data_IF_743601510003
#
_entry.id   IF_743601510003
#
_cell.length_a   1.000
_cell.length_b   1.000
_cell.length_c   1.000
_cell.angle_alpha   90.00
_cell.angle_beta   90.00
_cell.angle_gamma   90.00
#
_symmetry.space_group_name_H-M   'P 1'
#
loop_
_entity.id
_entity.type
_entity.pdbx_description
1 polymer ?
#
# COMPACT_ATOMS: atom_id res chain seq x y z
N UNK A 1 -38.93 -18.66 37.41
CA UNK A 1 -37.39 -18.14 37.74
C UNK A 1 -37.72 -16.60 37.57
N UNK A 2 -37.37 -15.92 38.54
CA UNK A 2 -36.61 -14.97 38.43
C UNK A 2 -36.21 -14.00 37.27
N UNK A 3 -36.55 -13.68 36.22
CA UNK A 3 -35.13 -13.12 35.39
C UNK A 3 -35.52 -11.58 35.73
N UNK A 4 -33.95 -11.41 35.83
CA UNK A 4 -33.22 -10.56 36.52
C UNK A 4 -33.19 -9.02 35.13
N UNK A 5 -34.08 -8.80 35.71
CA UNK A 5 -34.70 -7.26 34.43
C UNK A 5 -33.18 -6.62 34.58
N UNK A 6 -32.50 -6.30 33.86
CA UNK A 6 -31.53 -5.49 33.25
C UNK A 6 -31.49 -3.16 33.95
N UNK A 7 -31.57 -3.12 35.06
CA UNK A 7 -31.48 -1.68 35.58
C UNK A 7 -31.61 -0.62 34.85
N UNK A 8 -32.62 0.15 34.55
CA UNK A 8 -32.34 1.65 33.89
C UNK A 8 -30.98 2.20 34.47
N UNK A 9 -30.62 2.60 35.30
CA UNK A 9 -29.37 2.92 35.36
C UNK A 9 -27.93 1.90 35.58
N UNK A 10 -28.32 0.58 35.53
CA UNK A 10 -26.74 0.00 34.47
C UNK A 10 -26.54 0.43 32.86
N UNK A 11 -27.38 0.58 32.47
CA UNK A 11 -27.87 0.95 30.70
C UNK A 11 -27.53 2.35 30.95
N UNK A 12 -27.66 3.39 31.38
CA UNK A 12 -27.41 4.68 31.55
C UNK A 12 -25.58 4.71 31.71
N UNK A 13 -25.01 3.58 32.39
CA UNK A 13 -23.91 3.79 33.19
C UNK A 13 -22.98 3.18 31.44
N UNK A 14 -23.20 2.35 31.17
CA UNK A 14 -22.77 1.86 29.98
C UNK A 14 -22.70 2.69 28.78
N UNK A 15 -24.21 3.53 28.71
CA UNK A 15 -23.83 4.14 27.39
C UNK A 15 -22.61 5.41 27.66
N UNK A 16 -22.41 5.75 28.99
CA UNK A 16 -21.62 6.87 29.73
C UNK A 16 -20.76 6.67 29.45
N UNK A 17 -20.30 5.40 29.64
CA UNK A 17 -18.21 4.74 29.21
C UNK A 17 -18.42 4.75 27.48
N UNK A 18 -18.93 3.83 27.30
CA UNK A 18 -19.23 3.98 26.03
C UNK A 18 -19.02 5.24 24.99
N UNK A 19 -19.43 6.04 25.30
CA UNK A 19 -19.41 7.55 25.12
C UNK A 19 -18.12 8.37 25.64
N UNK A 20 -17.61 8.26 26.63
CA UNK A 20 -15.99 8.68 27.21
C UNK A 20 -15.30 7.56 26.32
N UNK A 21 -14.97 6.86 26.17
CA UNK A 21 -14.13 5.95 25.77
C UNK A 21 -14.15 6.22 23.45
N UNK A 22 -15.03 6.24 23.63
CA UNK A 22 -15.81 6.79 21.62
C UNK A 22 -15.12 7.92 21.49
N UNK A 23 -14.93 9.22 22.54
CA UNK A 23 -14.65 10.51 22.46
C UNK A 23 -13.32 10.61 22.77
N UNK A 24 -12.47 9.41 23.28
CA UNK A 24 -10.75 9.31 23.58
C UNK A 24 -10.18 8.48 22.23
N UNK A 25 -11.12 7.61 21.45
CA UNK A 25 -10.58 6.69 20.35
C UNK A 25 -10.75 7.26 19.44
N UNK A 26 -11.43 7.73 18.65
CA UNK A 26 -11.80 8.76 17.26
C UNK A 26 -10.59 8.99 16.70
N UNK A 27 -9.89 10.12 17.28
CA UNK A 27 -9.49 10.71 17.08
C UNK A 27 -7.87 9.93 16.98
N UNK A 28 -7.46 9.45 17.36
CA UNK A 28 -5.91 8.35 16.78
C UNK A 28 -6.82 7.50 15.59
N UNK A 29 -7.65 6.91 15.64
CA UNK A 29 -7.95 6.27 14.18
C UNK A 29 -7.67 6.85 12.86
N UNK A 30 -8.06 8.11 12.82
CA UNK A 30 -8.05 8.74 11.93
C UNK A 30 -6.35 8.66 10.87
N UNK A 31 -5.74 9.30 12.27
CA UNK A 31 -4.47 9.17 11.65
C UNK A 31 -3.34 8.33 11.69
N UNK A 32 -3.85 7.16 12.07
CA UNK A 32 -3.13 5.85 12.37
C UNK A 32 -3.74 5.11 10.88
N UNK A 33 -4.60 5.74 9.85
CA UNK A 33 -4.96 4.66 9.04
C UNK A 33 -3.76 5.45 7.66
N UNK A 34 -3.89 6.96 7.80
CA UNK A 34 -3.06 7.37 6.95
C UNK A 34 -1.87 7.01 6.69
N UNK A 35 -1.38 6.99 8.16
CA UNK A 35 -0.03 6.55 8.37
C UNK A 35 0.93 4.43 7.87
N UNK A 36 -0.70 3.93 8.03
CA UNK A 36 -0.49 2.57 7.72
C UNK A 36 -0.34 2.49 6.25
N UNK A 37 -1.20 3.51 4.94
CA UNK A 37 -1.43 3.56 4.16
C UNK A 37 0.03 3.96 3.36
N UNK A 38 0.93 4.78 3.76
CA UNK A 38 2.20 5.16 3.64
C UNK A 38 3.05 4.28 4.20
N UNK A 39 2.96 3.40 5.16
CA UNK A 39 3.92 2.42 5.22
C UNK A 39 3.80 1.24 4.84
N UNK A 40 2.47 0.75 4.15
CA UNK A 40 2.05 -0.43 3.52
C UNK A 40 2.75 -0.32 2.26
N UNK A 41 2.99 1.39 1.88
CA UNK A 41 3.47 1.57 0.26
C UNK A 41 4.58 1.74 0.14
N UNK A 42 5.13 2.34 0.91
CA UNK A 42 6.88 1.71 1.51
C UNK A 42 7.47 0.75 1.25
N UNK A 43 6.36 -0.50 1.91
CA UNK A 43 7.20 -1.64 2.29
C UNK A 43 6.42 -2.25 0.94
N UNK A 44 5.39 -2.22 0.00
CA UNK A 44 5.68 -2.72 -1.59
C UNK A 44 6.08 -2.08 -1.73
N UNK A 45 7.09 -1.26 -2.36
CA UNK A 45 8.02 0.14 -2.83
C UNK A 45 9.80 -1.37 -2.70
N UNK A 46 9.71 -1.88 -1.02
CA UNK A 46 11.28 -2.13 -1.20
C UNK A 46 10.68 -3.55 -1.69
N UNK A 47 9.82 -4.41 -1.33
CA UNK A 47 9.26 -5.41 -2.05
C UNK A 47 9.44 -5.71 -3.40
N UNK A 48 9.08 -4.57 -4.17
CA UNK A 48 9.08 -4.64 -5.63
C UNK A 48 10.59 -3.99 -5.95
N UNK A 49 11.89 -3.48 -5.61
CA UNK A 49 13.19 -3.03 -5.92
C UNK A 49 14.06 -4.33 -5.39
N UNK A 50 13.16 -5.36 -4.11
CA UNK A 50 14.22 -6.32 -3.91
C UNK A 50 13.51 -7.61 -4.99
N UNK A 51 12.24 -7.56 -5.04
CA UNK A 51 12.03 -8.95 -6.51
C UNK A 51 12.88 -7.84 -7.62
N UNK A 52 13.20 -7.15 -8.30
CA UNK A 52 13.87 -6.69 -9.37
C UNK A 52 15.31 -7.48 -9.42
N UNK A 53 15.70 -7.05 -8.37
CA UNK A 53 16.88 -7.53 -8.05
C UNK A 53 17.32 -9.45 -7.79
N UNK A 54 16.21 -10.02 -7.35
CA UNK A 54 15.80 -11.33 -7.32
C UNK A 54 15.99 -11.71 -8.87
N UNK A 55 14.84 -10.80 -9.75
CA UNK A 55 14.31 -11.33 -10.90
C UNK A 55 15.82 -11.02 -11.92
N UNK A 56 16.79 -10.56 -11.74
CA UNK A 56 17.95 -9.77 -12.08
C UNK A 56 19.29 -11.35 -12.13
N UNK A 57 19.37 -11.92 -10.61
CA UNK A 57 19.87 -12.71 -10.08
C UNK A 57 19.71 -14.05 -10.25
N UNK A 58 18.12 -14.30 -10.96
CA UNK A 58 17.63 -15.38 -11.62
C UNK A 58 17.93 -15.47 -13.30
N UNK A 59 18.39 -14.31 -14.01
CA UNK A 59 18.17 -14.12 -15.24
C UNK A 59 20.20 -14.11 -15.53
N UNK A 60 20.77 -14.10 -14.51
CA UNK A 60 22.28 -14.23 -14.36
C UNK A 60 22.58 -15.56 -14.59
N UNK A 61 22.15 -16.38 -13.88
CA UNK A 61 21.86 -17.83 -13.25
C UNK A 61 21.60 -18.54 -14.71
N UNK A 62 20.73 -18.37 -15.40
CA UNK A 62 20.01 -18.87 -17.12
C UNK A 62 21.19 -18.30 -17.87
N UNK A 63 22.13 -17.30 -17.94
CA UNK A 63 22.99 -17.19 -18.85
C UNK A 63 22.43 -16.05 -19.85
N UNK A 64 21.78 -15.32 -19.19
CA UNK A 64 21.43 -13.73 -19.62
C UNK A 64 20.78 -12.75 -19.07
N UNK A 65 22.50 -12.07 -18.43
CA UNK A 65 22.44 -10.97 -18.09
C UNK A 65 21.62 -9.51 -18.24
N UNK A 66 20.13 -9.53 -17.49
CA UNK A 66 19.31 -8.44 -17.63
C UNK A 66 18.31 -8.13 -16.79
N UNK A 67 18.06 -7.02 -16.71
CA UNK A 67 16.83 -6.61 -15.71
C UNK A 67 15.60 -6.80 -16.43
N UNK A 68 14.26 -7.53 -16.03
CA UNK A 68 12.96 -7.50 -16.72
C UNK A 68 12.87 -6.08 -17.34
N UNK A 69 12.38 -6.71 -18.56
CA UNK A 69 12.04 -5.22 -19.39
C UNK A 69 10.74 -4.73 -19.08
N UNK A 70 9.56 -5.35 -18.27
CA UNK A 70 8.88 -4.51 -17.06
C UNK A 70 8.90 -5.73 -16.03
N UNK A 71 7.76 -4.84 -15.45
CA UNK A 71 7.38 -5.36 -13.66
C UNK A 71 6.30 -7.08 -14.05
N UNK A 72 5.96 -7.02 -14.98
CA UNK A 72 4.91 -8.20 -15.10
C UNK A 72 3.06 -7.08 -14.33
N UNK A 73 2.11 -7.53 -15.30
CA UNK A 73 1.01 -6.98 -14.47
C UNK A 73 -0.04 -8.20 -15.73
N UNK A 74 -1.49 -8.55 -14.32
CA UNK A 74 -2.40 -9.24 -15.21
C UNK A 74 -3.71 -8.63 -15.38
N UNK A 75 -3.63 -7.10 -14.96
CA UNK A 75 -4.64 -6.24 -15.51
C UNK A 75 -5.74 -6.36 -14.04
N UNK A 76 -5.31 -6.83 -13.00
CA UNK A 76 -5.76 -6.97 -11.40
C UNK A 76 -5.01 -6.93 -10.63
N UNK A 77 -3.78 -7.31 -10.72
CA UNK A 77 -2.40 -7.48 -9.83
C UNK A 77 -1.41 -6.74 -10.87
N UNK A 78 0.16 -5.34 -9.87
CA UNK A 78 0.92 -5.33 -10.48
C UNK A 78 2.35 -6.00 -9.75
N UNK A 79 3.18 -5.81 -10.83
CA UNK A 79 5.15 -6.51 -10.01
C UNK A 79 4.80 -8.18 -9.91
N UNK A 80 3.52 -8.79 -10.82
CA UNK A 80 3.74 -10.28 -10.92
C UNK A 80 5.17 -10.91 -11.34
N UNK A 81 5.88 -10.09 -12.25
CA UNK A 81 7.03 -10.65 -12.97
C UNK A 81 8.36 -10.64 -11.60
N UNK A 82 8.28 -9.76 -10.65
CA UNK A 82 9.27 -9.51 -9.90
C UNK A 82 8.63 -9.82 -8.19
N UNK A 83 7.29 -9.86 -7.71
CA UNK A 83 7.03 -10.57 -6.83
C UNK A 83 5.99 -11.77 -6.34
N UNK A 84 6.03 -12.35 -5.50
CA UNK A 84 5.21 -13.19 -5.09
C UNK A 84 3.91 -13.33 -5.18
N UNK A 85 3.58 -11.98 -4.49
CA UNK A 85 1.95 -11.94 -4.01
C UNK A 85 2.22 -10.30 -4.74
N UNK A 86 1.55 -10.63 -5.98
CA UNK A 86 1.03 -9.26 -6.98
C UNK A 86 0.54 -8.11 -5.89
N UNK A 87 0.98 -6.78 -6.18
CA UNK A 87 0.15 -5.79 -5.93
C UNK A 87 -0.83 -5.19 -6.42
N UNK A 88 -2.01 -5.42 -5.88
CA UNK A 88 -3.51 -5.12 -6.46
C UNK A 88 -3.72 -3.73 -6.78
N UNK A 89 -4.06 -3.88 -8.61
CA UNK A 89 -4.31 -2.55 -9.25
C UNK A 89 -5.74 -1.92 -8.87
N UNK A 90 -5.14 -0.80 -7.98
CA UNK A 90 -6.32 -0.07 -7.79
C UNK A 90 -7.63 0.78 -8.45
N UNK A 91 -6.95 0.89 -10.05
CA UNK A 91 -7.73 1.74 -11.05
C UNK A 91 -7.30 3.13 -10.87
N UNK A 92 -7.38 3.97 -11.77
CA UNK A 92 -7.17 5.05 -11.93
C UNK A 92 -8.26 6.23 -10.86
N UNK A 93 -6.97 7.03 -10.03
CA UNK A 93 -7.89 7.58 -9.03
C UNK A 93 -8.31 7.46 -7.62
N UNK A 94 -7.83 6.15 -7.49
CA UNK A 94 -8.65 5.35 -6.31
C UNK A 94 -6.93 5.31 -5.46
N UNK A 95 -7.53 4.87 -4.33
CA UNK A 95 -6.38 4.97 -3.12
C UNK A 95 -5.55 3.66 -3.49
N UNK A 96 -4.21 3.88 -4.17
CA UNK A 96 -3.26 2.55 -4.43
C UNK A 96 -2.44 2.97 -4.97
N UNK A 97 -1.95 1.39 -5.97
CA UNK A 97 -1.01 1.74 -6.58
C UNK A 97 -1.94 1.01 -8.30
N UNK A 98 -1.75 2.24 -9.31
CA UNK A 98 -2.29 1.94 -10.58
C UNK A 98 -1.06 2.17 -11.51
N UNK A 99 -1.10 1.61 -12.70
CA UNK A 99 -0.18 1.27 -14.21
C UNK A 99 -0.76 2.42 -14.88
N UNK A 100 -0.06 3.23 -15.37
CA UNK A 100 -0.36 4.06 -15.87
C UNK A 100 0.42 4.46 -17.86
N UNK A 101 1.07 3.36 -17.63
CA UNK A 101 1.49 3.23 -19.06
C UNK A 101 3.04 2.35 -18.68
N UNK A 102 4.05 1.49 -19.53
CA UNK A 102 4.63 0.37 -19.80
C UNK A 102 5.27 0.36 -18.90
N UNK A 103 6.01 0.68 -18.11
CA UNK A 103 7.08 1.07 -17.12
C UNK A 103 6.56 1.96 -16.34
N UNK A 104 5.85 2.72 -16.36
CA UNK A 104 4.93 3.85 -15.21
C UNK A 104 3.92 3.51 -14.05
N UNK A 105 4.01 3.67 -13.01
CA UNK A 105 3.39 3.36 -12.00
C UNK A 105 2.69 4.82 -10.96
N UNK A 106 1.55 5.05 -11.02
CA UNK A 106 1.45 6.08 -9.98
C UNK A 106 0.41 5.53 -8.63
N UNK A 107 1.12 5.54 -7.04
CA UNK A 107 0.66 5.56 -6.41
C UNK A 107 -0.62 7.28 -5.79
N UNK A 108 -1.34 6.61 -5.29
CA UNK A 108 -2.56 7.83 -4.97
C UNK A 108 -3.06 7.19 -3.35
N UNK A 109 -2.29 8.18 -2.47
CA UNK A 109 -3.30 8.13 -0.69
C UNK A 109 -3.84 9.34 -0.74
N UNK A 110 -5.17 9.07 -0.51
CA UNK A 110 -6.06 10.43 -0.11
C UNK A 110 -6.15 11.33 -1.00
N UNK A 111 -5.27 12.71 -0.80
CA UNK A 111 -5.29 13.64 -2.03
C UNK A 111 -3.69 13.74 -2.53
N UNK A 112 -2.81 12.91 -2.23
CA UNK A 112 -1.39 12.97 -2.55
C UNK A 112 -0.96 11.99 -3.47
N UNK A 113 -0.22 12.17 -4.66
CA UNK A 113 -0.01 11.42 -5.76
C UNK A 113 1.99 11.24 -5.38
N UNK A 114 2.08 10.29 -6.14
CA UNK A 114 3.71 9.80 -6.32
C UNK A 114 3.43 8.88 -7.90
N UNK A 115 4.22 9.22 -9.14
CA UNK A 115 4.88 8.66 -9.95
C UNK A 115 6.00 8.11 -9.75
N UNK A 116 5.96 6.97 -10.29
CA UNK A 116 6.72 5.93 -9.94
C UNK A 116 7.32 5.67 -11.76
N UNK A 117 8.45 5.19 -11.81
CA UNK A 117 9.43 4.97 -13.21
C UNK A 117 10.10 3.87 -13.00
N UNK A 118 9.90 3.08 -13.43
CA UNK A 118 10.75 1.45 -13.31
C UNK A 118 12.14 1.78 -15.45
N UNK A 119 13.36 1.97 -14.85
CA UNK A 119 14.27 1.56 -15.72
C UNK A 119 14.54 0.35 -15.98
N UNK A 120 14.58 -0.19 -17.26
CA UNK A 120 15.06 -1.59 -17.05
C UNK A 120 16.43 -1.67 -17.62
N UNK A 121 16.76 -0.58 -18.11
CA UNK A 121 18.65 -0.79 -17.89
C UNK A 121 19.59 -0.95 -16.74
N UNK A 122 18.92 -0.39 -16.20
CA UNK A 122 19.80 -0.07 -14.45
C UNK A 122 18.73 -1.07 -13.34
N UNK A 123 17.85 -0.90 -13.80
CA UNK A 123 16.40 -2.43 -12.61
C UNK A 123 16.17 -0.74 -11.84
N UNK A 124 16.71 0.44 -11.68
CA UNK A 124 15.53 1.16 -10.49
C UNK A 124 14.44 1.74 -10.97
N UNK A 125 13.92 1.70 -9.55
CA UNK A 125 12.27 1.85 -9.48
C UNK A 125 12.46 3.13 -8.75
N UNK A 126 12.09 4.34 -9.51
CA UNK A 126 12.52 5.94 -8.74
C UNK A 126 11.09 6.20 -8.83
N UNK A 127 10.99 7.33 -7.71
CA UNK A 127 9.84 8.15 -7.90
C UNK A 127 10.40 9.23 -8.74
N UNK A 128 9.23 9.97 -9.53
CA UNK A 128 9.78 10.69 -10.69
C UNK A 128 9.45 12.12 -10.43
N UNK A 129 8.07 11.81 -9.76
CA UNK A 129 6.87 13.20 -9.65
C UNK A 129 6.02 12.87 -8.31
N UNK A 130 5.55 13.76 -8.24
CA UNK A 130 4.50 13.98 -7.30
C UNK A 130 5.18 14.20 -5.28
N UNK A 131 3.86 14.60 -4.66
CA UNK A 131 3.78 15.52 -3.34
C UNK A 131 4.48 13.88 -2.42
N UNK A 132 4.07 12.86 -2.48
CA UNK A 132 4.73 11.26 -1.76
C UNK A 132 5.92 11.20 -1.88
N UNK A 133 6.59 11.42 -2.75
CA UNK A 133 8.19 10.76 -2.88
C UNK A 133 9.02 11.23 -2.10
N UNK A 134 8.91 12.64 -1.42
CA UNK A 134 9.71 12.87 -0.36
C UNK A 134 8.96 12.31 1.35
N UNK A 135 8.25 11.72 1.21
CA UNK A 135 7.40 11.33 2.11
C UNK A 135 7.47 9.47 2.23
N UNK A 136 8.43 9.15 0.81
CA UNK A 136 8.49 7.52 0.33
C UNK A 136 9.86 7.27 0.54
N UNK A 137 11.05 8.24 0.82
CA UNK A 137 12.18 7.97 0.92
C UNK A 137 12.74 8.41 2.40
#
# INVERSE_FOLDING_TARGET
MKKAAFTMIELVFVIVILGILAGVALPKLFFTRDDASLANARAQMIAVQSGISLAYNDSLLSGNPGYPANLGDNGASLFVGVTNLGVRDAGAGKNGWHKTGGNTYTLTLGRETANFTYDPTNGAFNCTDGSLCDKMQ
#
